data_IF_379660955380
#
_entry.id   IF_379660955380
#
_cell.length_a   1.000
_cell.length_b   1.000
_cell.length_c   1.000
_cell.angle_alpha   90.00
_cell.angle_beta   90.00
_cell.angle_gamma   90.00
#
_symmetry.space_group_name_H-M   'P 1'
#
loop_
_entity.id
_entity.type
_entity.pdbx_description
1 polymer ?
#
# COMPACT_ATOMS: atom_id res chain seq x y z
N UNK A 1 4.91 -3.23 -14.13
CA UNK A 1 4.40 -1.43 -13.91
C UNK A 1 4.94 -0.88 -12.54
N UNK A 2 5.60 0.52 -12.52
CA UNK A 2 5.82 0.60 -11.21
C UNK A 2 4.93 1.17 -10.45
N UNK A 3 4.26 0.75 -9.36
CA UNK A 3 3.42 1.95 -8.07
C UNK A 3 3.77 2.65 -7.26
N UNK A 4 3.46 3.58 -6.38
CA UNK A 4 3.91 4.53 -5.22
C UNK A 4 3.01 4.39 -4.41
N UNK A 5 3.30 3.33 -3.15
CA UNK A 5 2.75 3.72 -2.08
C UNK A 5 3.01 5.09 -1.40
N UNK A 6 1.47 5.54 -1.16
CA UNK A 6 1.63 6.83 -0.60
C UNK A 6 0.90 6.70 0.77
N UNK A 7 0.84 7.30 1.70
CA UNK A 7 0.46 7.20 2.94
C UNK A 7 0.44 8.88 3.20
N UNK A 8 -0.99 9.20 4.14
CA UNK A 8 -1.41 9.83 4.85
C UNK A 8 -2.68 10.51 5.32
N UNK A 9 -2.83 11.23 6.27
CA UNK A 9 -4.41 11.17 6.93
C UNK A 9 -5.25 12.23 5.67
N UNK A 10 -5.80 12.11 4.97
CA UNK A 10 -6.52 12.50 3.97
C UNK A 10 -8.21 12.51 3.72
N UNK A 11 -9.05 12.99 3.32
CA UNK A 11 -10.34 13.25 3.28
C UNK A 11 -10.90 12.16 2.44
N UNK A 12 -10.03 12.16 1.26
CA UNK A 12 -9.91 11.01 0.20
C UNK A 12 -8.92 11.21 -0.36
N UNK A 13 -8.49 9.82 -0.60
CA UNK A 13 -7.50 8.93 -1.54
C UNK A 13 -7.12 9.91 -2.61
N UNK A 14 -7.86 10.40 -3.49
CA UNK A 14 -7.54 11.42 -4.61
C UNK A 14 -6.59 12.45 -4.15
N UNK A 15 -6.33 12.89 -2.58
CA UNK A 15 -5.50 14.10 -1.92
C UNK A 15 -4.15 13.80 -2.30
N UNK A 16 -4.01 12.52 -2.41
CA UNK A 16 -2.26 11.48 -2.01
C UNK A 16 -1.78 11.64 -3.57
N UNK A 17 -2.64 11.62 -4.74
CA UNK A 17 -2.40 11.74 -6.12
C UNK A 17 -1.89 13.12 -6.20
N UNK A 18 -0.31 13.05 -7.45
CA UNK A 18 0.12 14.27 -7.81
C UNK A 18 0.09 13.89 -9.12
N UNK A 19 -0.04 15.28 -9.88
CA UNK A 19 -0.12 15.15 -11.33
C UNK A 19 -1.21 14.60 -11.92
N UNK A 20 -0.39 13.24 -12.77
CA UNK A 20 -1.19 13.12 -13.49
C UNK A 20 -1.35 11.45 -13.28
N UNK A 21 -1.00 11.27 -11.95
CA UNK A 21 -0.93 9.37 -11.15
C UNK A 21 -2.29 9.29 -11.12
N UNK A 22 -2.29 8.15 -11.16
CA UNK A 22 -3.29 7.18 -11.65
C UNK A 22 -3.75 6.04 -10.24
N UNK A 23 -4.83 6.52 -9.46
CA UNK A 23 -5.14 5.87 -8.73
C UNK A 23 -5.44 4.43 -8.91
N UNK A 24 -4.77 3.05 -8.59
CA UNK A 24 -4.61 1.69 -8.98
C UNK A 24 -5.61 1.01 -7.55
N UNK A 25 -5.90 1.59 -6.59
CA UNK A 25 -6.59 1.26 -5.13
C UNK A 25 -5.70 2.23 -4.04
N UNK A 26 -6.59 1.38 -2.74
CA UNK A 26 -5.91 2.15 -1.70
C UNK A 26 -7.07 1.38 -0.22
N UNK A 27 -6.90 1.66 1.04
CA UNK A 27 -7.38 1.85 1.96
C UNK A 27 -6.89 2.46 3.25
N UNK A 28 -7.42 1.90 4.47
CA UNK A 28 -6.31 1.87 5.28
C UNK A 28 -4.68 1.61 5.81
N UNK A 29 -4.09 2.33 7.02
CA UNK A 29 -2.82 1.86 7.30
C UNK A 29 -2.74 1.66 8.51
N UNK A 30 -1.96 0.72 9.04
CA UNK A 30 -1.95 0.86 10.49
C UNK A 30 -0.21 0.13 10.73
N UNK A 31 0.52 0.71 11.62
CA UNK A 31 2.23 0.62 12.33
C UNK A 31 1.98 -0.43 12.97
N UNK A 32 2.06 -1.82 13.19
CA UNK A 32 2.51 -2.86 14.42
C UNK A 32 3.89 -2.58 14.21
N UNK A 33 4.81 -1.61 15.06
CA UNK A 33 5.66 -1.64 15.67
C UNK A 33 6.49 -3.02 16.60
N UNK A 34 5.58 -4.06 17.13
CA UNK A 34 6.26 -4.78 17.89
C UNK A 34 6.28 -6.00 16.84
N UNK A 35 5.66 -6.35 16.02
CA UNK A 35 6.07 -6.86 15.06
C UNK A 35 6.51 -6.63 13.56
N UNK A 36 7.02 -5.50 13.96
CA UNK A 36 7.70 -4.79 12.73
C UNK A 36 6.91 -4.81 10.94
N UNK A 37 5.61 -4.51 11.01
CA UNK A 37 4.73 -4.89 9.86
C UNK A 37 4.15 -3.32 9.69
N UNK A 38 3.78 -3.01 8.27
CA UNK A 38 3.06 -2.41 8.07
C UNK A 38 1.86 -3.16 7.70
N UNK A 39 0.74 -2.91 7.77
CA UNK A 39 -0.70 -3.37 7.77
C UNK A 39 -1.38 -2.67 7.08
N UNK A 40 -2.16 -2.84 6.07
CA UNK A 40 -2.53 -2.47 4.72
C UNK A 40 -3.99 -2.71 4.69
N UNK A 41 -5.59 -2.07 4.96
CA UNK A 41 -6.62 -2.90 5.04
C UNK A 41 -7.76 -2.17 4.64
N UNK A 42 -8.72 -2.99 4.28
CA UNK A 42 -9.82 -2.51 3.24
C UNK A 42 -9.53 -2.20 2.23
N UNK A 43 -10.51 -1.39 1.41
CA UNK A 43 -10.56 -0.97 0.09
C UNK A 43 -11.07 1.07 0.23
N UNK A 44 -10.36 1.31 -0.50
CA UNK A 44 -10.91 3.09 -0.42
C UNK A 44 -12.27 3.15 -1.28
N UNK A 45 -12.70 3.77 -1.04
CA UNK A 45 -14.40 4.17 -1.46
C UNK A 45 -13.84 4.69 -3.06
N UNK A 46 -13.19 5.42 -3.03
CA UNK A 46 -13.28 6.19 -4.73
C UNK A 46 -12.87 5.02 -5.51
N UNK A 47 -11.25 4.21 -5.15
CA UNK A 47 -10.74 3.51 -6.07
C UNK A 47 -10.68 1.71 -5.66
N UNK A 48 -11.39 1.58 -5.01
CA UNK A 48 -11.27 -0.13 -4.32
C UNK A 48 -10.47 -0.45 -3.62
N UNK A 49 -10.30 -1.99 -3.94
CA UNK A 49 -8.99 -2.67 -3.27
C UNK A 49 -7.92 -1.93 -4.08
N UNK A 50 -6.30 -2.38 -3.77
CA UNK A 50 -5.08 -2.34 -4.63
C UNK A 50 -4.91 -3.18 -5.35
N UNK A 51 -4.92 -3.51 -6.44
CA UNK A 51 -4.95 -4.13 -7.81
C UNK A 51 -3.24 -4.30 -7.88
N UNK A 52 -2.54 -5.10 -6.69
CA UNK A 52 -1.40 -5.00 -6.74
C UNK A 52 -0.80 -6.35 -7.80
N UNK A 53 -1.63 -7.35 -8.57
CA UNK A 53 -1.33 -8.12 -9.54
C UNK A 53 -0.80 -6.82 -11.07
N UNK A 54 -1.23 -5.65 -10.62
CA UNK A 54 -0.51 -4.74 -12.01
C UNK A 54 0.77 -4.16 -11.77
N UNK A 55 1.21 -4.37 -10.62
CA UNK A 55 2.69 -3.72 -10.06
C UNK A 55 3.42 -5.15 -10.46
N UNK A 56 4.78 -4.65 -10.88
CA UNK A 56 6.13 -5.36 -10.22
C UNK A 56 6.80 -4.96 -9.21
N UNK A 57 6.74 -4.06 -9.57
CA UNK A 57 7.54 -2.64 -8.35
C UNK A 57 6.70 -1.84 -7.50
N UNK A 58 7.16 -1.59 -6.03
CA UNK A 58 5.99 -1.24 -5.22
C UNK A 58 7.27 -0.06 -4.69
N UNK A 59 7.51 1.31 -5.30
CA UNK A 59 8.16 2.25 -4.36
C UNK A 59 7.44 2.76 -3.39
N UNK A 60 8.52 2.50 -2.49
CA UNK A 60 7.84 3.00 -1.01
C UNK A 60 8.75 4.34 -0.48
N UNK A 61 8.45 5.07 1.03
CA UNK A 61 8.88 5.73 1.19
C UNK A 61 10.02 4.83 2.08
N UNK A 62 11.50 5.70 1.84
CA UNK A 62 12.47 5.13 2.98
C UNK A 62 12.58 4.89 4.24
N UNK A 63 11.37 6.22 5.16
CA UNK A 63 10.96 6.02 5.99
C UNK A 63 10.26 4.74 6.79
N UNK A 64 10.14 3.48 5.70
CA UNK A 64 9.05 2.39 5.65
C UNK A 64 10.69 1.33 5.61
N UNK A 65 11.95 1.55 5.65
CA UNK A 65 12.53 1.24 5.03
C UNK A 65 12.45 -0.73 6.02
N UNK A 66 12.65 -1.63 5.92
CA UNK A 66 12.69 -3.01 7.14
C UNK A 66 11.42 -3.16 7.28
N UNK A 67 10.15 -2.75 7.02
CA UNK A 67 8.78 -3.29 7.84
C UNK A 67 8.38 -4.09 6.41
N UNK A 68 7.66 -5.42 7.25
CA UNK A 68 7.02 -6.38 6.66
C UNK A 68 5.76 -5.68 5.54
N UNK A 69 5.55 -5.62 4.86
CA UNK A 69 4.11 -4.84 4.22
C UNK A 69 3.21 -6.21 4.36
N UNK A 70 2.05 -5.94 4.48
CA UNK A 70 0.96 -6.70 4.61
C UNK A 70 -0.25 -6.01 4.47
N UNK A 71 -1.33 -6.80 3.52
CA UNK A 71 -2.71 -6.58 3.00
C UNK A 71 -3.55 -7.42 3.51
N UNK A 72 -4.31 -7.27 4.62
CA UNK A 72 -5.20 -7.93 5.15
C UNK A 72 -6.52 -7.87 4.07
N UNK A 73 -6.87 -8.83 3.78
CA UNK A 73 -8.24 -8.99 3.29
C UNK A 73 -9.31 -8.56 4.13
N UNK A 74 -10.92 -8.36 4.13
CA UNK A 74 -11.59 -7.91 4.76
C UNK A 74 -12.70 -9.30 4.95
N UNK A 75 -12.48 -10.32 3.71
CA UNK A 75 -13.13 -11.92 4.24
C UNK A 75 -12.16 -12.88 4.01
N UNK A 76 -12.49 -14.10 4.23
CA UNK A 76 -12.08 -15.52 4.37
C UNK A 76 -10.54 -15.72 3.46
N UNK A 77 -10.28 -14.49 2.99
CA UNK A 77 -8.67 -14.61 2.30
C UNK A 77 -7.79 -14.54 2.81
N UNK A 78 -6.56 -15.43 2.41
CA UNK A 78 -5.29 -15.47 3.14
C UNK A 78 -4.66 -14.19 3.11
N UNK A 79 -4.09 -13.69 4.08
CA UNK A 79 -3.19 -12.25 4.31
C UNK A 79 -2.37 -12.05 3.16
N UNK A 80 -1.95 -11.14 2.04
CA UNK A 80 -1.09 -10.81 0.74
C UNK A 80 -0.18 -10.27 1.35
N UNK A 81 1.24 -11.24 1.46
CA UNK A 81 2.36 -10.12 2.38
C UNK A 81 3.51 -9.56 0.86
N UNK A 82 2.94 -8.60 0.44
CA UNK A 82 2.93 -7.71 -0.50
C UNK A 82 4.25 -7.38 -0.89
N UNK A 83 4.93 -7.04 0.55
CA UNK A 83 7.00 -7.25 1.03
C UNK A 83 7.30 -8.40 0.24
N UNK A 84 6.88 -9.35 0.08
CA UNK A 84 7.41 -10.98 -0.74
C UNK A 84 6.65 -11.17 -1.76
N UNK A 85 5.94 -10.60 -2.53
CA UNK A 85 5.42 -10.31 -3.57
C UNK A 85 5.66 -9.75 -4.55
N UNK A 86 6.19 -8.49 -4.16
CA UNK A 86 6.81 -7.90 -4.99
C UNK A 86 7.95 -6.85 -5.13
N UNK A 87 8.76 -5.97 -5.57
CA UNK A 87 10.25 -5.90 -5.49
C UNK A 87 10.09 -4.55 -5.29
N UNK A 88 10.64 -4.35 -3.66
CA UNK A 88 10.16 -2.79 -2.89
C UNK A 88 11.20 -2.31 -3.21
N UNK A 89 10.94 -0.98 -3.80
CA UNK A 89 11.94 0.03 -3.70
C UNK A 89 12.07 1.22 -3.20
N UNK A 90 13.04 1.69 -2.19
CA UNK A 90 12.83 2.69 -1.37
C UNK A 90 13.21 4.37 -2.29
N UNK A 91 12.40 5.09 -1.72
CA UNK A 91 12.61 6.95 -2.50
C UNK A 91 12.47 7.93 -1.15
N UNK A 92 13.15 8.28 -1.12
CA UNK A 92 13.46 9.78 -0.68
C UNK A 92 12.01 10.73 -0.27
#
# INVERSE_FOLDING_TARGET
MDGYLRLGMVNQHKDLLIGDDQCIGGGYYQFDWVSNRLLLDRASYDFGRPRWHLLETLKVPASYRGLRIVYLYDDDHEDYIVSDELQIEYYE
#
